data_IF_424680012057
#
_entry.id   IF_424680012057
#
_cell.length_a   1.000
_cell.length_b   1.000
_cell.length_c   1.000
_cell.angle_alpha   90.00
_cell.angle_beta   90.00
_cell.angle_gamma   90.00
#
_symmetry.space_group_name_H-M   'P 1'
#
loop_
_entity.id
_entity.type
_entity.pdbx_description
1 polymer ?
#
# COMPACT_ATOMS: atom_id res chain seq x y z
N UNK A 1 -1.68 -53.41 31.43
CA UNK A 1 -2.71 -52.25 31.30
C UNK A 1 -3.45 -52.26 29.84
N UNK A 2 -4.36 -53.18 29.80
CA UNK A 2 -5.21 -52.82 28.67
C UNK A 2 -6.04 -51.81 28.23
N UNK A 3 -5.08 -50.85 27.23
CA UNK A 3 -6.10 -49.03 26.85
C UNK A 3 -7.09 -49.81 26.09
N UNK A 4 -7.94 -50.23 26.21
CA UNK A 4 -9.10 -49.86 25.91
C UNK A 4 -9.22 -48.46 24.78
N UNK A 5 -9.71 -48.07 23.66
CA UNK A 5 -10.09 -47.07 23.48
C UNK A 5 -11.47 -46.28 23.71
N UNK A 6 -11.88 -45.22 24.65
CA UNK A 6 -12.90 -44.99 25.13
C UNK A 6 -14.11 -45.00 23.91
N UNK A 7 -14.82 -45.79 23.82
CA UNK A 7 -16.14 -45.30 22.72
C UNK A 7 -16.67 -44.16 22.44
N UNK A 8 -16.73 -43.43 23.05
CA UNK A 8 -17.24 -41.42 23.26
C UNK A 8 -16.36 -40.82 22.40
N UNK A 9 -14.80 -41.59 22.67
CA UNK A 9 -13.90 -40.06 21.58
C UNK A 9 -13.28 -40.89 20.14
N UNK A 10 -14.13 -42.24 19.71
CA UNK A 10 -14.04 -42.89 18.88
C UNK A 10 -15.14 -42.32 17.65
N UNK A 11 -16.25 -42.05 18.58
CA UNK A 11 -17.69 -41.26 17.92
C UNK A 11 -17.48 -39.87 17.83
N UNK A 12 -16.94 -39.13 18.82
CA UNK A 12 -16.58 -37.69 18.30
C UNK A 12 -15.75 -37.40 17.17
N UNK A 13 -14.67 -38.62 16.73
CA UNK A 13 -13.76 -38.30 15.96
C UNK A 13 -14.77 -38.77 14.93
N UNK A 14 -15.27 -39.65 14.59
CA UNK A 14 -16.22 -40.17 13.72
C UNK A 14 -17.11 -38.77 13.13
N UNK A 15 -17.49 -38.09 13.95
CA UNK A 15 -18.87 -36.85 13.98
C UNK A 15 -18.11 -36.13 13.35
N UNK A 16 -16.74 -35.96 13.25
CA UNK A 16 -15.53 -34.82 13.13
C UNK A 16 -15.41 -34.86 11.35
N UNK A 17 -14.56 -36.24 11.48
CA UNK A 17 -14.35 -36.70 9.95
C UNK A 17 -15.81 -36.08 9.12
N UNK A 18 -16.89 -36.50 9.46
CA UNK A 18 -17.95 -37.28 8.48
C UNK A 18 -18.51 -35.51 8.59
N UNK A 19 -18.57 -34.63 9.04
CA UNK A 19 -18.64 -33.21 9.41
C UNK A 19 -17.52 -32.19 8.08
N UNK A 20 -16.58 -33.40 7.91
CA UNK A 20 -15.65 -32.91 7.61
C UNK A 20 -15.68 -33.21 5.57
N UNK A 21 -16.51 -34.02 5.64
CA UNK A 21 -16.70 -34.49 4.35
C UNK A 21 -17.85 -33.98 3.90
N UNK A 22 -18.55 -33.70 4.42
CA UNK A 22 -19.72 -33.24 4.04
C UNK A 22 -19.31 -31.61 3.77
N UNK A 23 -18.29 -30.95 4.61
CA UNK A 23 -18.04 -29.63 4.18
C UNK A 23 -17.20 -29.55 2.75
N UNK A 24 -17.06 -30.49 2.14
CA UNK A 24 -16.31 -31.22 0.43
C UNK A 24 -14.55 -30.87 1.18
N UNK A 25 -14.38 -31.45 2.06
CA UNK A 25 -13.03 -31.70 2.74
C UNK A 25 -12.43 -32.81 2.67
N UNK A 26 -12.55 -33.89 1.05
CA UNK A 26 -12.04 -34.86 0.64
C UNK A 26 -10.50 -35.30 0.30
N UNK A 27 -9.81 -34.59 1.74
CA UNK A 27 -7.85 -34.69 1.29
C UNK A 27 -7.49 -36.23 2.02
N UNK A 28 -7.10 -37.18 0.76
CA UNK A 28 -6.40 -38.21 0.79
C UNK A 28 -4.95 -37.94 1.30
N UNK A 29 -4.71 -38.37 2.81
CA UNK A 29 -3.52 -38.03 3.05
C UNK A 29 -2.63 -39.02 2.94
N UNK A 30 -1.22 -38.96 2.13
CA UNK A 30 -0.60 -39.84 1.49
C UNK A 30 0.73 -39.59 3.28
N UNK A 31 1.11 -40.83 3.81
CA UNK A 31 2.26 -41.00 4.46
C UNK A 31 3.75 -41.01 4.18
N UNK A 32 3.92 -40.73 2.66
CA UNK A 32 5.00 -40.33 2.22
C UNK A 32 4.71 -38.84 0.97
N UNK A 33 5.86 -37.79 1.30
CA UNK A 33 5.63 -36.62 0.50
C UNK A 33 5.33 -36.81 -0.74
N UNK A 34 4.13 -36.98 -1.68
CA UNK A 34 4.49 -36.77 -2.90
C UNK A 34 5.54 -35.13 -3.62
N UNK A 35 6.18 -35.41 -4.56
CA UNK A 35 6.91 -34.42 -4.89
C UNK A 35 5.73 -33.71 -6.13
N UNK A 36 5.59 -32.61 -5.77
CA UNK A 36 4.42 -32.25 -6.93
C UNK A 36 4.93 -31.09 -7.66
N UNK A 37 6.46 -30.87 -7.74
CA UNK A 37 7.20 -30.07 -8.68
C UNK A 37 7.88 -31.72 -10.07
N UNK A 38 8.16 -32.88 -9.86
CA UNK A 38 8.30 -33.66 -10.69
C UNK A 38 7.29 -33.90 -11.75
N UNK A 39 7.96 -33.43 -13.14
CA UNK A 39 7.18 -34.11 -14.24
C UNK A 39 6.75 -35.01 -14.19
N UNK A 40 5.38 -36.02 -14.58
CA UNK A 40 5.05 -37.00 -14.37
C UNK A 40 6.93 -38.02 -15.02
N UNK A 41 7.12 -39.60 -14.16
CA UNK A 41 7.91 -40.46 -14.83
C UNK A 41 7.24 -40.96 -16.26
N UNK A 42 7.54 -40.56 -17.60
CA UNK A 42 7.70 -41.70 -18.34
C UNK A 42 8.38 -42.23 -18.38
N UNK A 43 7.75 -43.43 -18.51
CA UNK A 43 8.38 -45.04 -18.19
C UNK A 43 8.46 -45.00 -19.63
N UNK A 44 10.00 -44.44 -20.18
CA UNK A 44 9.98 -44.87 -21.91
C UNK A 44 10.29 -46.55 -21.90
N UNK A 45 10.28 -46.52 -22.96
CA UNK A 45 10.74 -48.67 -23.19
C UNK A 45 11.94 -48.33 -23.58
N UNK A 46 12.59 -49.62 -23.50
CA UNK A 46 14.31 -49.24 -23.36
C UNK A 46 14.32 -49.52 -24.82
N UNK A 47 14.72 -48.61 -25.26
CA UNK A 47 15.63 -47.84 -26.67
C UNK A 47 15.62 -46.63 -27.21
N UNK A 48 14.27 -45.91 -26.76
CA UNK A 48 14.02 -44.74 -27.04
C UNK A 48 15.08 -43.37 -26.73
N UNK A 49 15.69 -42.65 -27.73
CA UNK A 49 16.46 -41.52 -27.20
C UNK A 49 15.58 -40.60 -26.29
N UNK A 50 16.23 -40.32 -25.11
CA UNK A 50 15.55 -39.00 -24.29
C UNK A 50 15.58 -37.85 -25.28
N UNK A 51 14.10 -37.65 -24.91
CA UNK A 51 14.06 -36.04 -25.48
C UNK A 51 15.44 -35.22 -24.96
N UNK A 52 16.33 -33.99 -25.81
CA UNK A 52 17.03 -33.29 -25.11
C UNK A 52 16.49 -32.03 -24.49
N UNK A 53 16.36 -31.87 -23.31
CA UNK A 53 15.78 -30.30 -23.19
C UNK A 53 16.09 -29.76 -24.13
N UNK A 54 14.52 -29.23 -24.91
CA UNK A 54 14.55 -27.93 -25.57
C UNK A 54 15.06 -26.84 -24.69
N UNK A 55 15.73 -25.95 -25.47
CA UNK A 55 16.02 -24.82 -24.54
C UNK A 55 14.50 -23.95 -24.15
N UNK A 56 14.70 -23.45 -23.21
CA UNK A 56 13.50 -23.10 -22.48
C UNK A 56 13.15 -21.76 -23.43
N UNK A 57 12.33 -21.33 -24.62
CA UNK A 57 12.04 -20.72 -25.11
C UNK A 57 12.47 -19.25 -23.98
N UNK A 58 13.06 -18.59 -23.98
CA UNK A 58 13.11 -17.33 -23.37
C UNK A 58 12.05 -16.23 -23.87
N UNK A 59 10.87 -16.22 -22.51
CA UNK A 59 9.81 -15.53 -23.23
C UNK A 59 10.20 -14.49 -23.83
N UNK A 60 9.74 -13.67 -24.73
CA UNK A 60 10.82 -12.69 -24.80
C UNK A 60 9.69 -11.84 -24.06
N UNK A 61 10.85 -10.55 -23.70
CA UNK A 61 10.77 -9.82 -22.60
C UNK A 61 9.58 -9.11 -22.40
N UNK A 62 8.89 -9.16 -21.56
CA UNK A 62 7.47 -8.27 -21.35
C UNK A 62 7.27 -7.11 -21.70
N UNK A 63 7.00 -6.58 -22.58
CA UNK A 63 6.82 -5.27 -23.03
C UNK A 63 7.10 -4.05 -21.72
N UNK A 64 8.10 -3.37 -21.99
CA UNK A 64 8.49 -2.17 -21.08
C UNK A 64 7.23 -1.12 -20.91
N UNK A 65 7.10 -1.61 -19.93
CA UNK A 65 5.95 -0.82 -19.56
C UNK A 65 6.05 1.01 -19.22
N UNK A 66 5.22 1.45 -19.71
CA UNK A 66 5.77 2.91 -19.48
C UNK A 66 5.54 3.41 -18.30
N UNK A 67 7.13 4.37 -17.85
CA UNK A 67 7.35 4.70 -16.44
C UNK A 67 7.67 5.98 -16.58
N UNK A 68 7.46 6.41 -15.73
CA UNK A 68 7.39 8.47 -15.63
C UNK A 68 9.04 8.54 -15.16
N UNK A 69 8.99 9.11 -16.29
CA UNK A 69 11.09 9.35 -16.25
C UNK A 69 11.18 10.71 -14.96
N UNK A 70 11.97 10.69 -13.81
CA UNK A 70 12.36 11.58 -12.97
C UNK A 70 12.66 12.96 -13.63
N UNK A 71 13.40 12.64 -14.56
CA UNK A 71 13.75 14.03 -15.11
C UNK A 71 13.23 14.85 -16.18
N UNK A 72 11.75 14.35 -16.04
CA UNK A 72 10.67 15.32 -17.05
C UNK A 72 9.78 15.98 -16.02
N UNK A 73 10.16 15.98 -14.60
CA UNK A 73 8.88 16.09 -13.80
C UNK A 73 9.28 17.70 -13.73
N UNK A 74 7.96 18.25 -13.65
CA UNK A 74 8.10 19.67 -13.31
C UNK A 74 8.87 20.16 -12.08
N UNK A 75 9.40 21.52 -12.27
CA UNK A 75 10.84 21.74 -11.53
C UNK A 75 9.70 23.09 -10.37
N UNK A 76 8.84 23.27 -10.64
CA UNK A 76 8.22 24.56 -9.46
C UNK A 76 6.46 23.98 -9.40
N UNK A 77 6.06 24.35 -8.15
CA UNK A 77 4.86 23.56 -7.31
C UNK A 77 3.32 23.97 -8.46
N UNK A 78 3.53 25.42 -9.06
CA UNK A 78 2.19 25.20 -10.16
C UNK A 78 2.77 24.59 -11.10
N UNK A 79 3.41 24.64 -11.83
CA UNK A 79 3.39 23.27 -13.00
C UNK A 79 3.52 21.97 -12.56
N UNK A 80 3.44 21.47 -11.46
CA UNK A 80 3.64 20.47 -10.79
C UNK A 80 1.86 20.58 -10.48
N UNK A 81 1.26 20.95 -10.42
CA UNK A 81 -0.10 20.74 -10.17
C UNK A 81 -0.63 20.32 -11.46
N UNK A 82 -0.58 21.69 -12.58
CA UNK A 82 -0.98 20.86 -13.82
C UNK A 82 -0.79 19.71 -14.58
N UNK A 83 0.72 19.24 -14.07
CA UNK A 83 1.27 18.43 -15.03
C UNK A 83 -0.09 17.25 -14.14
N UNK A 84 0.13 17.14 -13.06
CA UNK A 84 -1.09 16.02 -12.01
C UNK A 84 -2.02 16.06 -12.50
N UNK A 85 -2.69 17.00 -12.90
CA UNK A 85 -3.94 16.91 -13.26
C UNK A 85 -4.09 16.88 -14.84
N UNK A 86 -2.77 16.01 -15.58
CA UNK A 86 -2.68 15.66 -16.97
C UNK A 86 -2.13 14.59 -17.48
N UNK A 87 -1.17 14.42 -16.50
CA UNK A 87 -0.54 13.43 -16.67
C UNK A 87 -1.02 11.73 -17.12
N UNK A 88 -1.05 11.04 -18.42
CA UNK A 88 -1.32 9.89 -18.41
C UNK A 88 -1.89 8.73 -17.26
N UNK A 89 0.01 8.59 -17.36
CA UNK A 89 0.90 7.43 -16.62
C UNK A 89 -0.26 7.70 -15.30
N UNK A 90 -0.33 8.52 -14.37
CA UNK A 90 -1.10 8.66 -13.47
C UNK A 90 -2.40 8.15 -12.79
N UNK A 91 -3.03 7.63 -14.25
CA UNK A 91 -5.04 7.28 -14.07
C UNK A 91 -4.72 6.21 -14.73
N UNK A 92 -3.75 5.53 -14.83
CA UNK A 92 -4.42 3.67 -14.85
C UNK A 92 -5.93 3.07 -13.88
N UNK A 93 -6.41 3.08 -14.35
CA UNK A 93 -7.22 1.79 -13.20
C UNK A 93 -8.27 2.63 -12.26
N UNK A 94 -7.80 4.34 -12.10
CA UNK A 94 -8.60 5.09 -11.11
C UNK A 94 -10.13 5.49 -11.87
N UNK A 95 -11.36 5.58 -11.01
CA UNK A 95 -12.46 5.98 -10.98
C UNK A 95 -12.57 7.20 -10.98
N UNK A 96 -13.57 8.18 -11.50
CA UNK A 96 -13.67 9.88 -11.26
C UNK A 96 -12.91 10.67 -11.73
N UNK A 97 -13.46 11.90 -10.99
CA UNK A 97 -12.57 12.67 -11.38
C UNK A 97 -11.28 12.72 -10.94
N UNK A 98 -10.19 13.66 -11.22
CA UNK A 98 -9.02 13.99 -10.96
C UNK A 98 -9.38 15.24 -9.89
N UNK A 99 -8.59 14.90 -8.62
CA UNK A 99 -8.69 16.18 -7.49
C UNK A 99 -7.42 16.58 -7.30
N UNK A 100 -7.04 17.70 -7.49
CA UNK A 100 -5.82 18.72 -7.64
C UNK A 100 -5.29 18.58 -5.79
N UNK A 101 -4.30 18.53 -5.62
CA UNK A 101 -3.36 18.75 -4.46
C UNK A 101 -4.06 20.43 -3.86
N UNK A 102 -4.09 20.75 -2.66
CA UNK A 102 -4.37 21.91 -1.92
C UNK A 102 -3.56 22.23 -0.61
N UNK A 103 -3.30 23.55 -0.86
CA UNK A 103 -2.52 24.09 0.40
C UNK A 103 -1.16 24.88 -0.45
N UNK A 104 -0.56 26.24 0.66
CA UNK A 104 0.28 26.79 -0.17
C UNK A 104 1.77 25.72 -0.12
N UNK A 105 2.70 26.75 -0.29
CA UNK A 105 4.65 26.03 -0.36
C UNK A 105 4.73 26.37 0.74
N UNK A 106 6.14 25.70 1.37
CA UNK A 106 6.37 26.29 2.72
C UNK A 106 5.49 25.70 4.25
N UNK A 107 4.41 24.70 3.78
CA UNK A 107 3.52 24.38 4.98
C UNK A 107 4.26 24.10 5.95
N UNK A 108 3.01 24.41 7.28
CA UNK A 108 3.73 23.85 8.53
C UNK A 108 3.52 22.06 8.46
N UNK A 109 2.68 21.55 7.73
CA UNK A 109 2.67 20.15 7.66
C UNK A 109 2.27 20.32 6.19
N UNK A 110 2.75 18.88 5.78
CA UNK A 110 2.23 18.47 4.56
C UNK A 110 1.56 16.85 4.89
N UNK A 111 0.50 16.84 4.51
CA UNK A 111 -0.78 15.40 4.88
C UNK A 111 -0.52 14.46 3.57
N UNK A 112 -0.14 13.70 3.25
CA UNK A 112 -0.07 12.55 1.89
C UNK A 112 -1.15 11.48 2.51
N UNK A 113 -2.01 11.29 1.36
CA UNK A 113 -2.98 9.79 1.93
C UNK A 113 -2.75 9.34 0.48
N UNK A 114 -3.96 7.48 0.45
CA UNK A 114 -3.23 6.70 -0.77
C UNK A 114 -4.01 7.90 -1.80
N UNK A 115 -4.97 8.14 -1.66
CA UNK A 115 -6.39 8.30 -2.87
C UNK A 115 -7.02 9.18 -2.26
N UNK A 116 -7.51 9.76 -3.50
CA UNK A 116 -8.90 10.90 -2.92
C UNK A 116 -10.17 9.77 -2.52
N UNK A 117 -11.25 10.63 -1.51
CA UNK A 117 -12.53 10.23 -1.10
C UNK A 117 -12.97 9.86 -2.65
N UNK A 118 -14.33 8.68 -2.64
CA UNK A 118 -14.86 8.13 -3.96
C UNK A 118 -16.00 9.82 -4.07
N UNK A 119 -16.30 10.55 -3.27
CA UNK A 119 -16.99 11.56 -3.11
C UNK A 119 -16.19 12.37 -3.61
N UNK A 120 -14.90 12.81 -3.61
CA UNK A 120 -14.31 13.87 -3.98
C UNK A 120 -14.25 14.47 -5.34
N UNK A 121 -14.26 15.77 -5.62
CA UNK A 121 -14.74 16.74 -6.73
C UNK A 121 -13.61 17.90 -6.73
N UNK A 122 -13.89 18.65 -7.22
CA UNK A 122 -12.90 19.80 -7.23
C UNK A 122 -11.69 20.13 -5.86
N UNK A 123 -12.10 19.34 -4.16
CA UNK A 123 -10.95 19.31 -3.10
C UNK A 123 -10.69 18.49 -2.71
N UNK A 124 -9.82 18.18 -2.38
CA UNK A 124 -9.26 16.97 -1.96
C UNK A 124 -9.76 16.86 -0.43
N UNK A 125 -10.32 15.54 -0.22
CA UNK A 125 -11.06 15.31 1.18
C UNK A 125 -12.24 16.00 1.50
N UNK A 126 -12.98 16.35 1.20
CA UNK A 126 -14.30 17.11 0.99
C UNK A 126 -15.43 16.07 2.10
N UNK A 127 -15.17 14.92 2.08
CA UNK A 127 -16.17 13.85 2.65
C UNK A 127 -15.58 13.26 4.30
N UNK A 128 -16.01 12.48 4.57
CA UNK A 128 -15.83 11.91 6.39
C UNK A 128 -14.45 11.72 6.59
N UNK A 129 -13.48 11.56 5.77
CA UNK A 129 -11.94 11.50 5.88
C UNK A 129 -11.49 12.82 5.84
N UNK A 130 -11.91 13.58 5.07
CA UNK A 130 -11.30 15.44 5.76
C UNK A 130 -11.79 15.66 6.86
N UNK A 131 -13.12 15.26 7.20
CA UNK A 131 -13.62 15.87 8.61
C UNK A 131 -12.93 15.49 9.58
N UNK A 132 -12.50 13.92 9.32
CA UNK A 132 -11.53 13.34 10.43
C UNK A 132 -10.44 13.78 10.45
N UNK A 133 -9.47 14.63 9.29
CA UNK A 133 -8.53 15.05 9.15
C UNK A 133 -8.66 16.28 9.68
N UNK A 134 -9.29 17.32 9.38
CA UNK A 134 -9.67 18.90 9.77
C UNK A 134 -9.62 18.68 11.40
N UNK A 135 -10.52 18.07 11.78
CA UNK A 135 -10.49 17.65 13.12
C UNK A 135 -9.14 17.53 13.90
N UNK A 136 -8.66 16.68 13.24
CA UNK A 136 -7.02 16.41 13.57
C UNK A 136 -5.85 17.06 13.50
N UNK A 137 -6.09 18.42 12.48
CA UNK A 137 -5.10 19.26 12.33
C UNK A 137 -5.45 20.74 13.55
N UNK A 138 -6.55 20.78 13.84
CA UNK A 138 -7.52 21.64 14.40
C UNK A 138 -6.62 20.83 15.97
N UNK A 139 -6.93 19.90 16.51
CA UNK A 139 -6.08 18.77 17.71
C UNK A 139 -4.92 19.03 17.93
N UNK A 140 -4.29 19.26 16.96
CA UNK A 140 -2.57 19.06 16.94
C UNK A 140 -2.05 20.89 16.51
N UNK A 141 -3.16 21.77 16.85
CA UNK A 141 -3.15 23.37 16.89
C UNK A 141 -2.05 24.05 15.34
N UNK A 142 -2.55 23.05 14.15
CA UNK A 142 -2.51 23.56 12.81
C UNK A 142 -3.92 24.17 12.67
N UNK A 143 -3.59 24.88 12.15
CA UNK A 143 -4.31 25.89 10.77
C UNK A 143 -4.56 25.47 9.58
N UNK A 144 -5.88 25.47 8.82
CA UNK A 144 -6.05 25.14 7.63
C UNK A 144 -5.33 25.52 6.65
N UNK A 145 -4.98 26.57 6.52
CA UNK A 145 -4.05 27.59 5.31
C UNK A 145 -2.71 27.11 5.92
N UNK A 146 -1.70 26.29 7.09
CA UNK A 146 -0.53 25.99 7.38
C UNK A 146 -0.38 24.38 7.05
N UNK A 147 -1.94 24.10 6.50
CA UNK A 147 -1.54 22.91 5.91
C UNK A 147 -1.74 22.37 4.37
N UNK A 148 -0.61 21.71 3.85
CA UNK A 148 -0.89 21.07 2.29
C UNK A 148 -1.01 19.69 2.27
N UNK A 149 -2.13 19.66 1.77
CA UNK A 149 -3.00 18.02 1.33
C UNK A 149 -2.91 17.76 -0.12
N UNK A 150 -2.31 16.66 -0.20
CA UNK A 150 -2.02 15.43 -1.24
C UNK A 150 -2.55 14.47 -1.13
N UNK A 151 -2.88 13.77 -2.24
CA UNK A 151 -2.93 12.17 -2.69
C UNK A 151 -1.70 11.33 -3.50
N UNK A 152 -1.51 10.35 -3.13
CA UNK A 152 -0.37 9.39 -3.79
C UNK A 152 -1.62 9.43 -5.16
N UNK A 153 -2.25 8.85 -5.23
CA UNK A 153 -3.03 8.99 -6.97
C UNK A 153 -3.83 10.13 -6.80
N UNK A 154 -4.11 10.54 -8.19
CA UNK A 154 -4.87 12.08 -8.67
C UNK A 154 -6.88 11.41 -8.55
N UNK A 155 -6.53 10.22 -8.68
CA UNK A 155 -8.39 9.56 -8.53
C UNK A 155 -8.61 8.76 -7.17
N UNK A 156 -9.76 8.70 -7.37
CA UNK A 156 -10.16 7.38 -6.46
C UNK A 156 -10.36 5.73 -7.35
N UNK A 157 -8.77 5.52 -6.53
CA UNK A 157 -8.65 3.71 -7.33
C UNK A 157 -8.84 2.94 -6.13
N UNK A 158 -9.88 2.30 -5.78
CA UNK A 158 -10.34 1.06 -4.91
C UNK A 158 -9.42 0.22 -5.42
N UNK A 159 -8.82 -0.56 -4.41
CA UNK A 159 -7.70 -1.49 -4.69
C UNK A 159 -6.34 -1.54 -5.67
N UNK A 160 -5.91 -0.47 -5.85
CA UNK A 160 -4.61 -0.29 -7.39
C UNK A 160 -3.65 -1.35 -6.50
N UNK A 161 -2.83 -1.50 -7.90
CA UNK A 161 -1.60 -2.26 -7.50
C UNK A 161 -0.60 -1.13 -7.63
N UNK A 162 -0.30 -1.01 -6.11
CA UNK A 162 1.02 -0.50 -5.54
C UNK A 162 2.53 -0.67 -6.03
N UNK A 163 2.23 -1.79 -5.74
CA UNK A 163 3.42 -2.65 -7.06
C UNK A 163 4.10 -2.42 -8.63
N UNK A 164 3.18 -2.13 -8.85
CA UNK A 164 2.64 -1.45 -10.48
C UNK A 164 2.97 -0.53 -10.44
N UNK A 165 2.66 0.45 -9.09
CA UNK A 165 2.64 2.04 -9.15
C UNK A 165 3.89 2.55 -8.96
N UNK A 166 4.61 1.48 -7.78
CA UNK A 166 6.52 2.15 -7.99
C UNK A 166 6.46 1.01 -8.78
N UNK A 167 6.30 0.69 -9.52
CA UNK A 167 6.76 -0.07 -10.47
C UNK A 167 7.46 1.56 -11.97
N UNK A 168 6.20 2.27 -12.29
CA UNK A 168 5.92 3.73 -13.07
C UNK A 168 6.74 4.34 -12.20
N UNK A 169 7.56 4.85 -11.52
CA UNK A 169 7.97 5.49 -10.62
C UNK A 169 7.53 6.57 -10.06
N UNK A 170 5.95 6.00 -9.42
CA UNK A 170 5.59 7.19 -8.60
C UNK A 170 5.93 7.70 -6.93
N UNK A 171 7.03 6.70 -6.56
CA UNK A 171 7.97 6.95 -5.63
C UNK A 171 8.66 8.63 -5.94
N UNK A 172 9.24 8.73 -7.23
CA UNK A 172 10.06 10.03 -7.48
C UNK A 172 9.18 10.92 -7.71
N UNK A 173 7.83 11.17 -8.09
CA UNK A 173 6.93 12.00 -8.49
C UNK A 173 6.44 12.64 -7.04
N UNK A 174 6.07 11.42 -6.26
CA UNK A 174 6.33 11.97 -4.93
C UNK A 174 7.19 12.57 -3.45
N UNK A 175 8.16 12.16 -3.79
CA UNK A 175 9.60 12.83 -3.52
C UNK A 175 9.34 14.31 -4.62
N UNK A 176 9.63 13.97 -5.28
CA UNK A 176 9.47 15.81 -6.18
C UNK A 176 8.35 16.83 -5.34
N UNK A 177 7.40 16.03 -5.38
CA UNK A 177 5.99 16.85 -4.56
C UNK A 177 6.71 17.57 -3.44
N UNK A 178 7.21 16.56 -2.56
CA UNK A 178 7.57 17.34 -1.30
C UNK A 178 9.01 17.78 -1.41
N UNK A 179 9.40 17.87 -2.41
CA UNK A 179 10.48 18.76 -3.11
C UNK A 179 9.85 20.33 -2.85
N UNK A 180 9.19 19.92 -3.73
CA UNK A 180 8.28 21.45 -3.66
C UNK A 180 7.49 22.49 -3.39
N UNK A 181 7.05 21.36 -2.60
CA UNK A 181 6.09 22.14 -1.53
C UNK A 181 7.21 22.66 -0.35
N UNK A 182 8.38 21.93 -0.16
CA UNK A 182 9.31 22.32 1.22
C UNK A 182 8.53 22.28 2.43
N UNK A 183 7.35 21.36 3.15
CA UNK A 183 7.53 21.47 4.58
C UNK A 183 8.18 21.53 5.43
N UNK A 184 7.60 21.90 6.41
CA UNK A 184 8.30 21.61 7.83
C UNK A 184 8.34 20.01 8.31
N UNK A 185 6.97 19.68 8.23
CA UNK A 185 6.93 18.34 8.16
C UNK A 185 6.30 17.48 7.75
N UNK A 186 6.36 15.89 7.67
CA UNK A 186 5.47 15.25 6.65
C UNK A 186 5.00 14.43 7.72
N UNK A 187 3.46 14.19 7.28
CA UNK A 187 2.20 13.33 7.87
C UNK A 187 1.60 12.34 7.05
N UNK A 188 2.25 11.54 6.85
CA UNK A 188 1.84 10.11 5.55
C UNK A 188 0.66 8.90 6.36
N UNK A 189 0.01 8.74 5.36
CA UNK A 189 -1.69 8.53 6.05
C UNK A 189 -1.58 7.50 5.40
N UNK A 190 -1.10 6.49 5.19
CA UNK A 190 -0.98 4.78 4.76
C UNK A 190 0.16 4.40 4.51
N UNK A 191 0.16 2.44 4.67
CA UNK A 191 1.12 2.27 4.54
C UNK A 191 2.01 2.21 2.97
N UNK A 192 0.97 2.10 2.30
CA UNK A 192 1.73 1.71 0.33
C UNK A 192 2.13 3.67 0.50
N UNK A 193 1.61 4.36 0.54
CA UNK A 193 2.23 5.71 0.93
C UNK A 193 4.17 5.95 1.16
N UNK A 194 3.46 5.13 2.61
CA UNK A 194 5.31 5.30 3.25
C UNK A 194 6.03 3.99 2.39
N UNK A 195 5.83 2.93 1.88
CA UNK A 195 6.46 2.17 1.62
C UNK A 195 7.08 3.09 -0.65
N UNK A 196 6.08 3.71 -1.20
CA UNK A 196 6.45 4.67 -2.23
C UNK A 196 7.50 5.46 -1.61
N UNK A 197 7.51 6.18 -0.61
CA UNK A 197 8.62 6.88 -0.26
C UNK A 197 9.95 6.22 0.56
N UNK A 198 9.92 4.93 -0.01
CA UNK A 198 11.45 4.20 0.32
C UNK A 198 11.17 3.52 2.04
N UNK A 199 10.43 3.62 2.52
CA UNK A 199 10.40 3.48 4.16
C UNK A 199 9.31 1.90 4.23
N UNK A 200 10.09 1.28 5.29
CA UNK A 200 9.21 -0.07 5.53
C UNK A 200 7.54 0.02 6.11
N UNK A 201 6.56 -0.49 5.95
CA UNK A 201 5.46 -0.06 6.66
C UNK A 201 5.32 -0.26 7.83
N UNK A 202 4.65 0.48 9.07
CA UNK A 202 5.00 0.99 9.87
C UNK A 202 4.22 -0.53 10.70
N UNK A 203 4.90 -1.29 11.65
CA UNK A 203 4.92 -1.86 12.98
C UNK A 203 3.40 -1.84 13.87
N UNK A 204 2.93 -0.20 13.87
CA UNK A 204 2.39 0.29 15.10
C UNK A 204 1.55 1.19 14.08
N UNK A 205 0.31 1.66 14.47
CA UNK A 205 -0.33 2.56 14.56
C UNK A 205 0.12 3.82 14.22
N UNK A 206 1.09 4.35 14.40
CA UNK A 206 1.56 5.63 14.28
C UNK A 206 3.26 5.36 14.35
N UNK A 207 4.16 5.78 14.00
CA UNK A 207 5.78 6.03 14.12
C UNK A 207 6.24 7.10 14.04
N UNK A 208 7.20 7.59 13.88
CA UNK A 208 8.16 8.69 14.19
C UNK A 208 9.12 8.16 13.14
N UNK A 209 9.56 8.95 11.70
CA UNK A 209 10.72 8.70 11.36
C UNK A 209 11.41 10.26 10.43
N UNK A 210 12.15 10.11 10.06
CA UNK A 210 12.68 11.47 9.09
C UNK A 210 12.74 10.79 7.31
N UNK A 211 11.60 11.73 7.03
CA UNK A 211 12.54 11.78 4.91
C UNK A 211 13.50 12.89 4.98
N UNK A 212 14.38 11.71 4.17
CA UNK A 212 15.77 12.20 3.46
C UNK A 212 15.28 12.27 1.96
N UNK A 213 15.68 13.49 1.34
CA UNK A 213 16.06 13.98 -0.08
C UNK A 213 16.45 14.69 -0.16
N UNK A 214 17.75 14.96 -1.16
CA UNK A 214 18.61 15.85 -1.38
C UNK A 214 19.40 16.66 -0.32
N UNK A 215 19.63 16.16 0.69
CA UNK A 215 20.47 16.83 2.23
C UNK A 215 19.27 17.46 2.90
N UNK A 216 18.09 17.12 2.47
CA UNK A 216 16.76 17.88 3.35
C UNK A 216 16.52 17.12 4.32
N UNK A 217 16.55 17.04 5.65
CA UNK A 217 15.88 16.22 6.73
C UNK A 217 14.21 16.64 7.14
N UNK A 218 13.27 16.09 6.68
CA UNK A 218 11.95 16.41 7.03
C UNK A 218 11.29 15.69 8.12
N UNK A 219 11.14 15.64 9.48
CA UNK A 219 10.32 15.05 10.60
C UNK A 219 9.57 14.53 10.09
N UNK A 220 8.94 13.24 9.67
CA UNK A 220 7.89 12.84 9.50
C UNK A 220 6.86 12.03 10.56
N UNK A 221 5.66 11.74 10.07
CA UNK A 221 4.88 10.55 10.88
C UNK A 221 4.19 9.92 10.52
N UNK A 222 4.56 8.66 10.49
CA UNK A 222 3.56 8.16 9.61
C UNK A 222 2.59 7.25 9.97
N UNK A 223 1.41 7.08 9.58
CA UNK A 223 0.43 6.09 10.21
C UNK A 223 -0.68 5.05 9.40
N UNK A 224 -1.61 4.88 9.74
CA UNK A 224 -2.63 4.06 8.89
C UNK A 224 -3.36 4.73 7.78
N UNK A 225 -3.75 4.50 7.24
CA UNK A 225 -4.62 5.05 6.28
C UNK A 225 -6.01 6.07 6.94
N UNK A 226 -6.30 7.06 6.80
CA UNK A 226 -7.43 7.57 7.37
C UNK A 226 -8.69 7.16 7.54
N UNK A 227 -9.62 6.27 6.99
CA UNK A 227 -10.47 5.01 6.73
C UNK A 227 -10.17 4.28 7.81
N UNK A 228 -9.02 3.47 8.12
CA UNK A 228 -8.65 2.50 9.32
C UNK A 228 -9.02 3.50 10.22
N UNK A 229 -8.12 4.78 10.36
CA UNK A 229 -7.85 6.05 11.97
C UNK A 229 -9.83 6.14 12.35
N UNK A 230 -10.11 6.29 10.75
CA UNK A 230 -11.50 6.76 11.62
C UNK A 230 -12.48 5.63 12.65
N UNK A 231 -12.41 4.31 12.54
CA UNK A 231 -12.74 3.13 13.02
C UNK A 231 -11.91 2.93 14.28
N UNK A 232 -10.98 3.08 14.65
CA UNK A 232 -9.89 2.52 15.73
C UNK A 232 -9.48 3.76 16.61
N UNK A 233 -10.28 3.90 17.83
CA UNK A 233 -9.81 4.72 18.86
C UNK A 233 -8.77 4.84 19.19
N UNK A 234 -7.57 3.39 19.60
CA UNK A 234 -6.30 3.42 20.27
C UNK A 234 -5.10 4.07 18.81
N UNK A 235 -6.15 3.83 17.82
CA UNK A 235 -5.02 4.43 16.86
C UNK A 235 -4.64 5.69 16.37
N UNK A 236 -5.71 6.21 16.52
CA UNK A 236 -6.03 7.98 16.69
C UNK A 236 -5.31 8.21 18.01
N UNK A 237 -5.45 7.72 19.08
CA UNK A 237 -4.56 8.16 20.68
C UNK A 237 -3.42 7.63 20.30
N UNK A 238 -2.08 6.69 19.83
CA UNK A 238 -0.82 6.40 19.48
C UNK A 238 -0.99 7.47 18.57
N UNK A 239 -1.60 7.83 17.34
CA UNK A 239 -0.60 9.16 16.24
C UNK A 239 -0.53 10.46 17.37
N UNK A 240 -2.22 10.64 18.44
CA UNK A 240 -1.52 12.25 18.93
C UNK A 240 -0.73 11.96 20.23
N UNK A 241 -0.39 10.93 20.55
CA UNK A 241 1.30 10.85 21.37
C UNK A 241 2.36 10.42 20.31
N UNK A 242 2.14 9.80 19.13
CA UNK A 242 3.41 10.04 18.07
C UNK A 242 3.76 12.05 17.76
N UNK A 243 2.54 12.51 18.09
CA UNK A 243 2.54 14.03 17.51
C UNK A 243 3.03 14.89 18.62
N UNK A 244 2.43 14.40 19.93
CA UNK A 244 3.40 14.96 21.34
C UNK A 244 4.52 14.99 20.78
N UNK A 245 5.14 13.72 21.26
CA UNK A 245 7.05 13.10 20.76
C UNK A 245 7.35 13.70 19.60
N UNK A 246 6.62 14.48 18.29
CA UNK A 246 7.40 14.54 17.41
C UNK A 246 7.47 16.32 17.65
N UNK A 247 6.58 16.87 18.13
CA UNK A 247 6.65 18.18 18.68
C UNK A 247 8.35 18.91 19.52
N UNK A 248 8.24 17.48 20.40
CA UNK A 248 9.40 17.50 21.70
C UNK A 248 11.26 18.14 20.68
N UNK A 249 10.91 17.95 19.84
CA UNK A 249 12.55 17.36 18.79
C UNK A 249 12.11 18.65 17.28
#
# INVERSE_FOLDING_TARGET
MDHRPNPEFLDDISGALDWWRTAGVDCDFLDEPATWLAPPEVELAPGEPRPRPQPRKVEAAAPERPRIDPATLPADLPAFKEWWMTEPLLTEGGAGLRVPPRGVKGAKVMVLVEEPESEDGDVLLAGSQGRLLSAMLTAFGIAADHAYVASALPRHTPGADWTEMTERGLGAVLTQHIALVAPQRLFVLGSNVLSLLGHEPPQGPAVLRTFNHEGAKIPMIASWALRALASQPRAKAALWRAWLEGIAV
#
